data_IF_482118656552
#
_entry.id   IF_482118656552
#
_cell.length_a   1.000
_cell.length_b   1.000
_cell.length_c   1.000
_cell.angle_alpha   90.00
_cell.angle_beta   90.00
_cell.angle_gamma   90.00
#
_symmetry.space_group_name_H-M   'P 1'
#
loop_
_entity.id
_entity.type
_entity.pdbx_description
1 polymer ?
#
# COMPACT_ATOMS: atom_id res chain seq x y z
N UNK A 1 2.77 2.70 -10.31
CA UNK A 1 2.58 4.31 -9.65
C UNK A 1 3.03 5.49 -10.55
N UNK A 2 2.59 5.71 -11.81
CA UNK A 2 2.75 6.40 -12.25
C UNK A 2 1.44 6.79 -13.05
N UNK A 3 0.21 7.33 -12.40
CA UNK A 3 -0.58 7.43 -13.39
C UNK A 3 -1.52 8.67 -12.44
N UNK A 4 -1.49 9.16 -11.36
CA UNK A 4 -2.18 10.64 -10.42
C UNK A 4 -1.63 11.33 -9.84
N UNK A 5 0.01 11.83 -10.20
CA UNK A 5 0.74 12.58 -9.52
C UNK A 5 0.32 12.65 -7.89
N UNK A 6 0.05 11.38 -7.34
CA UNK A 6 0.34 10.63 -5.76
C UNK A 6 1.51 10.26 -6.06
N UNK A 7 2.44 11.23 -4.77
CA UNK A 7 3.92 10.61 -5.16
C UNK A 7 3.64 9.42 -2.78
N UNK A 8 5.02 8.80 -3.44
CA UNK A 8 4.46 8.08 -2.28
C UNK A 8 4.88 8.95 -0.76
N UNK A 9 4.95 10.19 -0.64
CA UNK A 9 4.97 11.32 0.42
C UNK A 9 3.15 11.28 0.43
N UNK A 10 2.81 11.77 -0.47
CA UNK A 10 1.11 12.52 -0.15
C UNK A 10 0.67 10.82 0.55
N UNK A 11 0.85 9.73 0.01
CA UNK A 11 -0.04 8.60 0.67
C UNK A 11 0.44 8.32 2.46
N UNK A 12 1.66 8.63 2.19
CA UNK A 12 2.19 8.31 3.35
C UNK A 12 1.88 8.75 4.89
N UNK A 13 1.78 10.41 4.32
CA UNK A 13 0.85 11.36 5.07
C UNK A 13 -0.28 11.41 5.06
N UNK A 14 -1.06 10.53 4.22
CA UNK A 14 -2.70 10.28 4.59
C UNK A 14 -2.65 8.83 5.84
N UNK A 15 -1.54 8.41 5.70
CA UNK A 15 -1.77 6.86 5.93
C UNK A 15 -1.49 7.32 7.59
N UNK A 16 -0.97 8.05 8.07
CA UNK A 16 -0.40 8.98 9.19
C UNK A 16 1.24 8.62 9.36
N UNK A 17 1.65 7.88 8.49
CA UNK A 17 3.26 7.49 8.53
C UNK A 17 4.07 7.98 7.66
N UNK A 18 5.73 7.82 8.15
CA UNK A 18 6.95 8.84 7.56
C UNK A 18 6.90 7.89 6.10
N UNK A 19 7.45 8.76 5.23
CA UNK A 19 7.28 8.14 3.91
C UNK A 19 8.66 7.21 3.86
N UNK A 20 9.29 7.38 4.82
CA UNK A 20 10.81 6.33 4.68
C UNK A 20 9.77 4.52 5.12
N UNK A 21 8.99 5.25 6.08
CA UNK A 21 7.92 3.79 6.80
C UNK A 21 7.09 3.00 5.77
N UNK A 22 6.32 3.88 4.47
CA UNK A 22 5.69 3.66 3.89
C UNK A 22 6.58 2.86 2.76
N UNK A 23 7.78 3.63 2.04
CA UNK A 23 9.14 2.91 1.43
C UNK A 23 9.15 1.30 2.18
N UNK A 24 9.45 1.41 3.17
CA UNK A 24 9.78 -0.29 3.64
C UNK A 24 9.17 -0.95 4.05
N UNK A 25 7.84 -1.05 4.45
CA UNK A 25 6.16 -1.59 3.83
C UNK A 25 6.04 -2.09 2.62
N UNK A 26 6.36 -0.78 1.11
CA UNK A 26 6.25 -1.41 -0.03
C UNK A 26 7.39 -2.51 -0.58
N UNK A 27 8.15 -2.07 -0.13
CA UNK A 27 9.58 -3.69 -0.01
C UNK A 27 9.88 -4.30 0.48
N UNK A 28 8.77 -4.46 1.42
CA UNK A 28 9.06 -5.76 2.71
C UNK A 28 10.02 -5.60 3.48
N UNK A 29 10.45 -4.53 3.63
CA UNK A 29 12.01 -4.42 4.17
C UNK A 29 11.87 -4.82 5.98
N UNK A 30 12.68 -5.31 6.53
CA UNK A 30 12.58 -5.90 7.82
C UNK A 30 11.15 -6.10 8.29
N UNK A 31 10.15 -7.06 7.29
CA UNK A 31 8.98 -7.30 7.86
C UNK A 31 7.88 -6.47 7.96
N UNK A 32 8.44 -5.27 7.49
CA UNK A 32 7.53 -4.47 7.72
C UNK A 32 6.40 -4.50 6.32
N UNK A 33 5.07 -4.68 7.24
CA UNK A 33 3.51 -4.97 6.12
C UNK A 33 2.79 -4.31 6.32
N UNK A 34 2.20 -3.60 5.38
CA UNK A 34 0.73 -3.02 5.53
C UNK A 34 0.04 -3.48 6.58
N UNK A 35 -0.98 -2.94 7.91
CA UNK A 35 -1.68 -3.35 8.53
C UNK A 35 -3.00 -3.35 7.78
N UNK A 36 -3.99 -3.79 8.55
CA UNK A 36 -5.69 -3.93 7.99
C UNK A 36 -5.89 -2.47 7.82
N UNK A 37 -5.85 -1.62 8.77
CA UNK A 37 -6.47 -0.32 8.81
C UNK A 37 -5.56 0.58 8.08
N UNK A 38 -4.47 0.40 7.41
CA UNK A 38 -3.42 1.05 6.70
C UNK A 38 -4.24 0.92 5.12
N UNK A 39 -4.32 -0.80 4.84
CA UNK A 39 -5.11 -1.31 3.85
C UNK A 39 -6.81 -0.85 3.38
N UNK A 40 -7.26 -0.47 4.77
CA UNK A 40 -8.71 0.08 4.53
C UNK A 40 -8.99 1.47 3.97
N UNK A 41 -7.40 2.16 4.52
CA UNK A 41 -7.26 3.88 4.25
C UNK A 41 -7.15 4.05 2.73
N UNK A 42 -6.62 2.97 2.43
CA UNK A 42 -5.55 3.20 0.41
C UNK A 42 -7.52 2.74 -0.37
N UNK A 43 -7.82 1.66 0.27
CA UNK A 43 -9.06 1.08 -0.40
C UNK A 43 -9.92 2.26 -0.58
N UNK A 44 -10.29 2.90 0.84
CA UNK A 44 -11.54 3.89 0.49
C UNK A 44 -10.38 5.51 -0.05
N UNK A 45 -9.60 5.45 -0.11
CA UNK A 45 -8.97 6.67 -0.85
C UNK A 45 -9.28 6.60 -2.30
N UNK A 46 -8.62 5.53 -3.13
CA UNK A 46 -8.84 4.99 -4.25
C UNK A 46 -10.05 4.45 -5.04
N UNK A 47 -11.14 4.17 -3.80
CA UNK A 47 -12.11 3.60 -3.96
C UNK A 47 -12.35 2.14 -4.42
N UNK A 48 -11.17 0.95 -4.10
CA UNK A 48 -10.94 0.11 -4.72
C UNK A 48 -11.55 -1.00 -4.02
N UNK A 49 -11.64 -2.68 -5.21
CA UNK A 49 -12.74 -3.18 -4.82
C UNK A 49 -11.91 -4.20 -3.95
N UNK A 50 -12.77 -5.59 -2.92
CA UNK A 50 -12.11 -6.48 -2.32
C UNK A 50 -10.78 -7.26 -2.97
N UNK A 51 -11.46 -7.33 -4.28
CA UNK A 51 -10.33 -7.93 -5.35
C UNK A 51 -9.59 -7.49 -5.24
N UNK A 52 -9.19 -6.15 -5.65
CA UNK A 52 -8.13 -5.00 -6.35
C UNK A 52 -7.21 -4.90 -5.06
N UNK A 53 -7.85 -4.88 -4.03
CA UNK A 53 -7.05 -4.86 -2.18
C UNK A 53 -5.88 -6.24 -2.05
N UNK A 54 -6.99 -7.46 -2.82
CA UNK A 54 -5.94 -8.81 -2.40
C UNK A 54 -4.87 -8.98 -3.71
N UNK A 55 -5.49 -8.36 -4.73
CA UNK A 55 -4.41 -8.13 -6.08
C UNK A 55 -3.30 -7.56 -5.47
N UNK A 56 -3.80 -6.16 -5.20
CA UNK A 56 -2.02 -5.46 -4.89
C UNK A 56 -1.30 -6.55 -3.48
N UNK A 57 -1.88 -6.69 -2.48
CA UNK A 57 -1.55 -6.57 -1.16
C UNK A 57 -1.35 -8.03 -0.46
N UNK A 58 -2.14 -9.20 -1.47
CA UNK A 58 -1.74 -10.18 -0.92
C UNK A 58 -1.78 -11.40 -2.10
N UNK A 59 -1.75 -11.16 -3.78
CA UNK A 59 -1.05 -11.77 -4.70
C UNK A 59 0.15 -12.34 -4.31
N UNK A 60 0.42 -13.33 -3.91
CA UNK A 60 1.73 -14.16 -3.67
C UNK A 60 2.15 -14.08 -5.41
N UNK A 61 3.03 -13.62 -5.89
CA UNK A 61 3.71 -13.83 -7.43
C UNK A 61 4.33 -15.54 -6.54
N UNK A 62 3.05 -16.88 -6.80
CA UNK A 62 3.58 -18.03 -7.06
C UNK A 62 4.38 -17.91 -8.49
N UNK A 63 5.49 -18.29 -8.91
CA UNK A 63 5.99 -18.47 -9.42
C UNK A 63 5.96 -20.07 -9.38
N UNK A 64 5.06 -20.79 -9.90
CA UNK A 64 5.41 -22.41 -10.11
C UNK A 64 6.72 -22.94 -10.49
#
# INVERSE_FOLDING_TARGET
MILHGDNQKKLASYLGISQQRFSAKINEKNGAEFSKSEMTLIKEKYHLTATQINDIFFSNFVSL
#
